data_IF_411512394458
#
_entry.id   IF_411512394458
#
_cell.length_a   1.000
_cell.length_b   1.000
_cell.length_c   1.000
_cell.angle_alpha   90.00
_cell.angle_beta   90.00
_cell.angle_gamma   90.00
#
_symmetry.space_group_name_H-M   'P 1'
#
loop_
_entity.id
_entity.type
_entity.pdbx_description
1 polymer ?
#
# COMPACT_ATOMS: atom_id res chain seq x y z
N UNK A 1 -19.94 -12.69 17.26
CA UNK A 1 -19.54 -14.09 17.53
C UNK A 1 -18.76 -14.36 19.03
N UNK A 2 -17.97 -13.71 18.98
CA UNK A 2 -16.53 -13.64 20.55
C UNK A 2 -17.89 -13.60 21.12
N UNK A 3 -18.39 -12.09 21.39
CA UNK A 3 -18.80 -11.45 22.50
C UNK A 3 -20.21 -12.39 22.96
N UNK A 4 -20.52 -13.49 22.11
CA UNK A 4 -21.37 -14.87 22.57
C UNK A 4 -20.97 -15.88 22.75
N UNK A 5 -19.50 -16.14 23.07
CA UNK A 5 -18.89 -16.78 23.78
C UNK A 5 -17.82 -17.83 22.45
N UNK A 6 -18.77 -17.78 21.08
CA UNK A 6 -18.19 -18.79 20.22
C UNK A 6 -16.21 -18.95 20.05
N UNK A 7 -15.72 -20.11 19.63
CA UNK A 7 -14.59 -19.80 19.56
C UNK A 7 -14.60 -19.40 17.74
N UNK A 8 -13.85 -17.93 17.82
CA UNK A 8 -13.91 -17.37 16.03
C UNK A 8 -12.37 -17.59 15.80
N UNK A 9 -12.07 -18.65 14.52
CA UNK A 9 -11.16 -18.61 13.48
C UNK A 9 -11.42 -18.09 12.20
N UNK A 10 -10.71 -16.98 11.73
CA UNK A 10 -10.13 -16.46 10.11
C UNK A 10 -9.08 -16.76 9.85
N UNK A 11 -9.78 -17.43 8.25
CA UNK A 11 -8.92 -18.19 7.13
C UNK A 11 -9.22 -17.12 5.98
N UNK A 12 -7.84 -16.79 5.54
CA UNK A 12 -8.15 -16.31 4.37
C UNK A 12 -8.24 -16.52 3.37
N UNK A 13 -9.06 -16.36 2.21
CA UNK A 13 -10.14 -17.22 1.42
C UNK A 13 -8.94 -17.71 0.46
N UNK A 14 -7.71 -17.06 0.37
CA UNK A 14 -7.00 -17.58 -0.38
C UNK A 14 -6.42 -18.98 -0.15
N UNK A 15 -6.45 -19.59 0.89
CA UNK A 15 -6.23 -20.89 1.38
C UNK A 15 -7.49 -21.74 1.96
N UNK A 16 -8.57 -21.36 1.45
CA UNK A 16 -9.78 -22.07 1.28
C UNK A 16 -10.18 -22.52 -0.22
N UNK A 17 -9.92 -21.54 -1.12
CA UNK A 17 -10.29 -22.03 -2.72
C UNK A 17 -9.25 -23.02 -2.98
N UNK A 18 -8.26 -23.77 -2.74
CA UNK A 18 -8.03 -25.01 -3.37
C UNK A 18 -9.02 -25.98 -2.62
N UNK A 19 -9.61 -25.89 -1.60
CA UNK A 19 -10.58 -26.96 -1.26
C UNK A 19 -12.15 -26.76 -1.98
N UNK A 20 -12.23 -25.90 -2.77
CA UNK A 20 -13.46 -25.30 -3.18
C UNK A 20 -13.74 -26.74 -4.60
N UNK A 21 -14.64 -26.91 -4.61
CA UNK A 21 -15.12 -28.07 -5.59
C UNK A 21 -15.80 -27.13 -6.65
N UNK A 22 -15.85 -27.69 -7.70
CA UNK A 22 -16.41 -27.08 -9.23
C UNK A 22 -18.32 -26.72 -8.57
N UNK A 23 -18.45 -25.73 -9.42
CA UNK A 23 -20.03 -24.92 -9.01
C UNK A 23 -19.77 -23.85 -7.74
N UNK A 24 -20.21 -23.03 -7.67
CA UNK A 24 -20.16 -22.08 -6.65
C UNK A 24 -21.55 -21.52 -6.10
N UNK A 25 -21.40 -22.35 -4.81
CA UNK A 25 -22.86 -22.52 -3.37
C UNK A 25 -22.39 -22.22 -2.25
N UNK A 26 -22.75 -21.81 -1.44
CA UNK A 26 -22.72 -21.51 0.03
C UNK A 26 -22.55 -23.39 0.89
N UNK A 27 -22.90 -24.55 0.36
CA UNK A 27 -22.61 -25.33 0.87
C UNK A 27 -21.38 -25.98 0.76
N UNK A 28 -20.71 -26.30 -0.66
CA UNK A 28 -19.88 -25.93 -1.04
C UNK A 28 -18.44 -24.76 -0.52
N UNK A 29 -18.84 -23.85 -0.15
CA UNK A 29 -17.73 -22.68 0.13
C UNK A 29 -18.10 -23.42 1.80
N UNK A 30 -18.76 -23.63 2.41
CA UNK A 30 -19.01 -23.96 3.66
C UNK A 30 -18.50 -25.45 3.89
N UNK A 31 -18.20 -26.13 3.15
CA UNK A 31 -17.76 -27.94 3.28
C UNK A 31 -15.71 -27.21 3.01
N UNK A 32 -15.59 -26.16 2.22
CA UNK A 32 -14.46 -26.25 1.69
C UNK A 32 -13.78 -25.50 3.00
N UNK A 33 -14.11 -24.50 3.98
CA UNK A 33 -14.06 -23.67 4.57
C UNK A 33 -13.72 -24.90 5.90
N UNK A 34 -14.42 -25.87 6.17
CA UNK A 34 -14.26 -26.85 7.20
C UNK A 34 -13.03 -27.57 6.97
N UNK A 35 -13.18 -28.49 5.48
CA UNK A 35 -11.90 -28.82 5.49
C UNK A 35 -10.67 -28.29 5.44
N UNK A 36 -10.51 -27.59 5.19
CA UNK A 36 -9.23 -25.95 5.02
C UNK A 36 -9.21 -25.68 7.05
N UNK A 37 -9.96 -25.56 7.82
CA UNK A 37 -9.95 -25.26 9.14
C UNK A 37 -9.34 -27.07 10.18
N UNK A 38 -9.43 -27.92 9.50
CA UNK A 38 -8.98 -28.84 9.83
C UNK A 38 -7.72 -29.29 9.37
N UNK A 39 -6.74 -28.46 8.90
CA UNK A 39 -5.54 -28.72 8.46
C UNK A 39 -4.10 -28.44 9.53
N UNK A 40 -4.12 -29.30 10.03
CA UNK A 40 -3.08 -29.13 10.95
C UNK A 40 -1.59 -27.69 10.62
N UNK A 41 -1.36 -27.83 9.19
CA UNK A 41 -0.66 -26.46 8.77
C UNK A 41 -1.53 -25.21 7.86
N UNK A 42 -2.85 -25.57 8.86
CA UNK A 42 -3.66 -24.12 8.63
C UNK A 42 -3.38 -22.66 9.62
N UNK A 43 -2.87 -21.87 8.43
CA UNK A 43 -2.69 -20.39 9.45
C UNK A 43 -3.87 -19.79 9.22
N UNK A 44 -4.61 -19.49 10.90
CA UNK A 44 -5.64 -18.69 11.12
C UNK A 44 -5.01 -17.25 11.22
N UNK A 45 -6.24 -16.53 10.66
CA UNK A 45 -6.03 -14.78 10.50
C UNK A 45 -6.21 -14.39 12.22
N UNK A 46 -5.48 -13.55 12.58
CA UNK A 46 -5.83 -12.87 14.23
C UNK A 46 -7.25 -12.02 13.93
N UNK A 47 -8.19 -12.18 14.75
CA UNK A 47 -9.06 -11.04 14.83
C UNK A 47 -8.61 -9.54 15.34
N UNK A 48 -9.11 -8.86 14.57
CA UNK A 48 -8.90 -7.29 14.88
C UNK A 48 -9.61 -6.71 16.40
N UNK A 49 -8.76 -5.65 16.76
CA UNK A 49 -9.94 -5.49 18.13
C UNK A 49 -10.88 -4.52 17.42
N UNK A 50 -11.39 -3.90 17.89
CA UNK A 50 -12.00 -2.77 17.40
C UNK A 50 -11.85 -1.54 17.08
N UNK A 51 -10.61 -0.99 17.68
CA UNK A 51 -10.00 0.25 17.67
C UNK A 51 -8.82 0.05 16.32
N UNK A 52 -8.34 -1.66 16.14
CA UNK A 52 -7.79 -2.09 15.16
C UNK A 52 -8.49 -1.61 13.88
N UNK A 53 -9.71 -1.71 13.68
CA UNK A 53 -10.70 -1.53 12.76
C UNK A 53 -11.24 -0.13 12.63
N UNK A 54 -11.18 0.46 13.24
CA UNK A 54 -11.56 1.53 13.15
C UNK A 54 -10.32 2.49 13.06
N UNK A 55 -9.00 2.03 13.08
CA UNK A 55 -8.24 2.53 12.47
C UNK A 55 -7.83 2.66 11.03
N UNK A 56 -8.03 0.93 10.69
CA UNK A 56 -7.84 0.70 9.51
C UNK A 56 -9.02 1.33 8.86
N UNK A 57 -10.38 1.70 9.23
CA UNK A 57 -11.22 2.26 8.09
C UNK A 57 -10.55 3.26 7.74
N UNK A 58 -9.87 4.27 8.65
CA UNK A 58 -8.96 5.86 8.14
C UNK A 58 -8.51 5.85 7.05
N UNK A 59 -7.78 4.58 6.62
CA UNK A 59 -6.65 4.35 5.58
C UNK A 59 -8.03 3.77 4.41
N UNK A 60 -8.60 3.13 4.34
CA UNK A 60 -9.69 2.66 3.60
C UNK A 60 -10.38 3.77 3.12
N UNK A 61 -10.88 4.87 4.12
CA UNK A 61 -11.94 6.05 3.39
C UNK A 61 -10.66 6.73 2.62
N UNK A 62 -9.11 7.13 3.05
CA UNK A 62 -8.53 7.91 2.36
C UNK A 62 -8.33 7.11 1.12
N UNK A 63 -7.92 5.93 0.95
CA UNK A 63 -7.62 5.37 -0.49
C UNK A 63 -9.15 5.50 -1.12
N UNK A 64 -10.00 5.36 -1.20
CA UNK A 64 -11.38 5.53 -1.14
C UNK A 64 -11.58 7.18 -2.49
N UNK A 65 -11.00 8.21 -0.97
CA UNK A 65 -10.91 9.40 -1.75
C UNK A 65 -10.13 9.76 -2.69
N UNK A 66 -8.81 8.96 -2.56
CA UNK A 66 -7.28 8.80 -3.32
C UNK A 66 -8.04 8.56 -4.73
N UNK A 67 -8.68 7.20 -5.29
CA UNK A 67 -9.36 6.64 -6.34
C UNK A 67 -10.23 7.48 -6.99
N UNK A 68 -11.32 8.25 -6.09
CA UNK A 68 -12.19 9.12 -6.64
C UNK A 68 -11.75 10.72 -7.04
N UNK A 69 -10.42 11.30 -6.78
CA UNK A 69 -9.98 12.59 -7.11
C UNK A 69 -9.30 11.93 -8.37
N UNK A 70 -8.63 10.88 -8.41
CA UNK A 70 -8.07 10.35 -9.78
C UNK A 70 -9.27 9.76 -10.79
N UNK A 71 -10.09 8.96 -10.45
CA UNK A 71 -11.61 9.10 -11.33
C UNK A 71 -11.92 10.30 -12.00
N UNK A 72 -12.34 11.41 -11.13
CA UNK A 72 -12.47 12.63 -11.44
C UNK A 72 -11.76 13.51 -12.52
N UNK A 73 -10.74 13.33 -11.90
CA UNK A 73 -9.41 14.20 -12.76
C UNK A 73 -9.15 13.07 -14.48
N UNK A 74 -9.43 11.64 -14.39
CA UNK A 74 -9.28 11.79 -15.80
C UNK A 74 -10.39 11.73 -16.29
N UNK A 75 -11.78 11.69 -15.94
CA UNK A 75 -12.59 12.23 -16.97
C UNK A 75 -12.89 13.31 -17.12
N UNK A 76 -12.56 14.64 -16.60
CA UNK A 76 -12.22 15.94 -16.47
C UNK A 76 -11.39 15.76 -17.78
N UNK A 77 -9.70 15.39 -17.72
CA UNK A 77 -8.89 15.57 -18.96
C UNK A 77 -9.73 14.99 -20.15
N UNK A 78 -10.47 13.14 -20.02
CA UNK A 78 -10.98 12.77 -21.26
C UNK A 78 -11.84 13.81 -21.47
N UNK A 79 -13.45 14.40 -21.39
CA UNK A 79 -13.77 15.22 -21.74
C UNK A 79 -13.08 16.46 -22.39
N UNK A 80 -12.32 17.22 -21.70
CA UNK A 80 -11.77 18.18 -21.89
C UNK A 80 -10.45 17.98 -23.20
N UNK A 81 -9.72 16.77 -23.29
CA UNK A 81 -9.32 16.37 -24.64
C UNK A 81 -10.43 15.97 -26.14
N UNK A 82 -11.45 16.44 -26.05
CA UNK A 82 -12.47 16.08 -27.24
C UNK A 82 -13.08 17.46 -27.70
N UNK A 83 -12.55 18.70 -26.92
CA UNK A 83 -12.53 19.78 -27.57
C UNK A 83 -11.34 20.28 -27.69
N UNK A 84 -10.06 19.37 -27.96
CA UNK A 84 -8.77 19.89 -28.14
C UNK A 84 -7.57 20.67 -27.07
N UNK A 85 -7.98 20.13 -25.40
CA UNK A 85 -7.43 21.23 -24.54
C UNK A 85 -7.18 19.39 -23.80
N UNK A 86 -5.57 19.49 -23.87
CA UNK A 86 -5.05 18.87 -23.77
C UNK A 86 -3.97 19.23 -22.55
N UNK A 87 -4.15 18.11 -21.01
CA UNK A 87 -3.47 18.75 -20.00
C UNK A 87 -2.53 17.44 -19.55
N UNK A 88 -1.71 17.31 -19.08
CA UNK A 88 -0.37 15.89 -18.81
C UNK A 88 -0.93 15.78 -17.33
N UNK A 89 -0.65 14.75 -17.03
CA UNK A 89 -1.12 13.63 -15.58
C UNK A 89 -0.51 14.58 -14.36
N UNK A 90 -1.33 14.79 -13.51
CA UNK A 90 -1.29 15.28 -12.45
C UNK A 90 -2.22 16.33 -11.78
N UNK A 91 -2.72 16.36 -10.90
CA UNK A 91 -3.48 17.43 -10.35
C UNK A 91 -3.04 18.59 -10.48
N UNK A 92 -2.11 18.98 -10.49
CA UNK A 92 -1.37 20.37 -10.21
C UNK A 92 -1.68 21.08 -11.89
N UNK A 93 -2.07 20.15 -12.69
CA UNK A 93 -1.97 20.45 -14.62
C UNK A 93 -3.57 20.61 -14.60
N UNK A 94 -4.77 20.50 -13.64
CA UNK A 94 -5.92 20.98 -13.69
C UNK A 94 -6.40 22.60 -13.55
N UNK A 95 -5.65 22.86 -13.07
CA UNK A 95 -5.56 24.20 -12.91
C UNK A 95 -6.01 24.82 -13.75
N UNK A 96 -5.18 24.63 -14.80
CA UNK A 96 -4.91 24.86 -16.41
C UNK A 96 -6.32 24.68 -17.03
N UNK A 97 -6.89 23.60 -16.72
CA UNK A 97 -8.16 23.17 -17.60
C UNK A 97 -9.26 23.94 -16.37
N UNK A 98 -9.39 24.05 -15.52
CA UNK A 98 -10.39 24.62 -14.81
C UNK A 98 -10.25 26.25 -15.56
N UNK A 99 -8.89 26.86 -15.30
CA UNK A 99 -8.98 28.57 -15.77
C UNK A 99 -9.42 28.39 -17.21
N UNK A 100 -9.53 27.08 -18.08
CA UNK A 100 -10.09 27.21 -19.18
C UNK A 100 -11.96 27.19 -19.64
N UNK A 101 -12.14 26.64 -18.40
CA UNK A 101 -13.69 26.52 -17.63
C UNK A 101 -14.25 28.45 -17.58
N UNK A 102 -13.67 28.82 -17.75
CA UNK A 102 -14.31 30.44 -16.93
C UNK A 102 -14.42 31.54 -18.19
N UNK A 103 -13.50 30.55 -19.68
CA UNK A 103 -13.88 31.16 -20.57
C UNK A 103 -15.17 30.75 -20.76
N UNK A 104 -16.37 31.57 -21.63
CA UNK A 104 -17.57 30.96 -22.18
C UNK A 104 -17.60 30.29 -23.72
N UNK A 105 -15.93 31.07 -24.34
CA UNK A 105 -15.82 30.10 -26.06
C UNK A 105 -15.15 28.87 -25.57
N UNK A 106 -14.34 28.38 -24.50
CA UNK A 106 -14.10 27.70 -24.76
C UNK A 106 -14.37 26.16 -25.10
N UNK A 107 -15.61 26.07 -24.29
CA UNK A 107 -15.95 24.71 -24.96
C UNK A 107 -17.83 24.75 -24.83
N UNK A 108 -18.68 24.19 -25.10
CA UNK A 108 -20.30 24.17 -25.57
C UNK A 108 -20.78 24.39 -23.77
N UNK A 109 -21.98 25.17 -23.70
CA UNK A 109 -22.45 25.24 -22.32
C UNK A 109 -22.77 24.27 -21.32
N UNK A 110 -23.20 23.79 -22.06
CA UNK A 110 -23.92 22.14 -21.08
C UNK A 110 -22.56 21.40 -20.65
N UNK A 111 -21.17 21.24 -21.38
CA UNK A 111 -19.96 20.65 -21.42
C UNK A 111 -18.99 21.64 -20.02
N UNK A 112 -19.38 22.64 -20.31
CA UNK A 112 -18.52 23.28 -19.03
C UNK A 112 -19.41 23.30 -17.94
N UNK A 113 -21.26 22.89 -17.39
CA UNK A 113 -21.52 23.21 -16.64
C UNK A 113 -21.27 21.68 -16.03
N UNK A 114 -21.11 20.61 -16.85
CA UNK A 114 -20.83 19.48 -16.02
C UNK A 114 -19.17 19.07 -15.72
N UNK A 115 -18.63 20.03 -16.39
CA UNK A 115 -17.17 20.09 -15.85
C UNK A 115 -17.01 21.00 -14.59
N UNK A 116 -17.51 21.84 -14.55
CA UNK A 116 -17.83 22.56 -13.10
C UNK A 116 -18.42 22.06 -12.13
N UNK A 117 -19.24 21.09 -11.81
CA UNK A 117 -19.96 20.46 -11.09
C UNK A 117 -18.79 19.08 -10.49
N UNK A 118 -18.04 18.56 -11.54
CA UNK A 118 -16.76 17.63 -11.33
C UNK A 118 -15.53 18.61 -10.83
N UNK A 119 -15.14 19.81 -10.88
CA UNK A 119 -14.55 20.25 -10.09
C UNK A 119 -14.87 20.47 -8.80
N UNK A 120 -16.00 21.22 -8.65
CA UNK A 120 -16.26 21.45 -6.99
C UNK A 120 -16.12 19.95 -5.96
N UNK A 121 -16.53 19.17 -6.91
CA UNK A 121 -16.33 17.51 -6.11
C UNK A 121 -14.95 17.08 -5.94
N UNK A 122 -14.21 17.53 -7.18
CA UNK A 122 -12.61 17.46 -6.92
C UNK A 122 -12.46 17.99 -5.62
N UNK A 123 -12.42 19.41 -6.08
CA UNK A 123 -11.88 20.31 -4.86
C UNK A 123 -12.38 19.87 -3.15
N UNK A 124 -13.80 19.51 -3.08
CA UNK A 124 -14.40 19.00 -1.60
C UNK A 124 -13.96 17.62 -1.39
N UNK A 125 -13.30 16.50 -2.27
CA UNK A 125 -12.50 15.25 -2.09
C UNK A 125 -11.09 15.61 -1.50
N UNK A 126 -10.32 16.78 -2.20
CA UNK A 126 -9.59 17.13 -1.84
C UNK A 126 -9.35 17.61 -0.27
N UNK A 127 -9.87 18.37 0.19
CA UNK A 127 -10.25 18.64 0.98
C UNK A 127 -10.24 17.87 2.18
N UNK A 128 -11.61 16.35 1.88
CA UNK A 128 -11.86 15.63 3.05
C UNK A 128 -10.26 14.95 3.29
N UNK A 129 -9.81 14.64 2.08
CA UNK A 129 -8.24 13.92 1.73
C UNK A 129 -7.34 14.11 2.88
N UNK A 130 -7.65 15.74 2.87
CA UNK A 130 -6.44 16.74 3.42
C UNK A 130 -6.79 16.80 5.03
N UNK A 131 -7.84 16.78 5.46
CA UNK A 131 -8.31 16.38 6.66
C UNK A 131 -7.69 15.04 7.58
N UNK A 132 -7.94 13.89 6.40
CA UNK A 132 -7.72 12.62 6.97
C UNK A 132 -5.71 12.67 7.31
N UNK A 133 -5.36 13.30 6.13
CA UNK A 133 -3.73 13.70 6.20
C UNK A 133 -3.45 13.95 7.58
N UNK A 134 -3.75 15.42 7.81
CA UNK A 134 -3.43 15.53 9.14
C UNK A 134 -3.73 15.02 10.33
N UNK A 135 -5.10 14.35 10.58
CA UNK A 135 -5.65 13.51 11.41
C UNK A 135 -4.41 12.57 11.60
N UNK A 136 -4.07 11.37 10.22
CA UNK A 136 -2.85 10.09 10.42
C UNK A 136 -1.54 10.95 11.12
N UNK A 137 -0.83 12.22 10.44
CA UNK A 137 0.23 13.08 11.17
C UNK A 137 -0.03 13.30 12.18
N UNK A 138 -0.95 13.80 12.92
CA UNK A 138 -0.91 13.95 14.52
C UNK A 138 -0.85 13.08 15.15
N UNK A 139 -1.73 11.83 14.58
CA UNK A 139 -1.54 10.35 15.42
C UNK A 139 -0.01 10.20 15.05
N UNK A 140 0.23 10.01 14.28
CA UNK A 140 1.97 9.36 14.38
C UNK A 140 2.80 9.87 15.07
N UNK A 141 2.68 11.37 15.59
CA UNK A 141 3.78 11.96 16.66
C UNK A 141 3.10 11.94 17.87
N UNK A 142 2.50 11.29 18.30
CA UNK A 142 1.76 11.10 19.76
C UNK A 142 1.89 9.33 19.86
N UNK A 143 2.41 8.69 19.04
CA UNK A 143 2.18 7.08 18.78
C UNK A 143 3.91 6.80 19.09
N UNK A 144 4.28 6.11 20.21
CA UNK A 144 5.96 5.77 19.83
C UNK A 144 6.11 5.31 19.40
N UNK A 145 5.70 3.99 19.08
CA UNK A 145 5.70 3.11 17.64
C UNK A 145 5.93 3.62 16.45
N UNK A 146 4.96 4.66 15.99
CA UNK A 146 5.01 5.35 14.55
C UNK A 146 6.07 6.09 14.59
N UNK A 147 6.40 6.64 16.17
CA UNK A 147 7.77 7.76 15.75
C UNK A 147 8.73 6.81 15.56
N UNK A 148 8.99 5.82 16.31
CA UNK A 148 10.38 4.74 16.04
C UNK A 148 10.31 3.72 14.53
N UNK A 149 9.31 3.44 13.89
CA UNK A 149 9.25 3.65 12.44
C UNK A 149 9.53 4.35 11.27
N UNK A 150 9.18 5.81 11.93
CA UNK A 150 9.33 6.76 11.35
C UNK A 150 11.26 6.99 11.03
N UNK A 151 12.04 6.28 12.05
CA UNK A 151 13.49 6.80 11.84
C UNK A 151 14.00 5.68 10.51
N UNK A 152 12.96 4.53 10.74
CA UNK A 152 13.14 4.36 8.72
C UNK A 152 13.33 4.98 7.99
N UNK A 153 14.51 5.07 6.56
CA UNK A 153 14.43 5.67 5.73
C UNK A 153 13.26 5.54 4.57
N UNK A 154 12.50 6.49 4.16
CA UNK A 154 11.46 6.15 3.03
C UNK A 154 9.88 5.44 3.89
N UNK A 155 10.14 5.73 5.37
CA UNK A 155 9.02 5.36 6.35
C UNK A 155 8.78 6.93 6.70
N UNK A 156 7.40 7.64 6.16
CA UNK A 156 6.57 8.68 7.21
C UNK A 156 5.43 8.55 7.70
N UNK A 157 4.97 9.53 8.02
CA UNK A 157 3.80 9.65 8.75
C UNK A 157 2.68 8.27 8.48
N UNK A 158 2.20 8.68 7.37
CA UNK A 158 1.11 7.60 6.73
C UNK A 158 1.72 5.98 6.64
N UNK A 159 2.85 5.67 6.03
CA UNK A 159 3.09 4.54 6.27
C UNK A 159 3.71 4.11 7.55
N UNK A 160 4.18 4.69 8.52
CA UNK A 160 4.38 4.11 10.02
C UNK A 160 3.11 4.10 10.51
N UNK A 161 2.25 4.66 10.50
CA UNK A 161 0.39 4.72 10.81
C UNK A 161 -0.33 3.46 10.35
N UNK A 162 -0.21 3.91 9.27
CA UNK A 162 -0.47 2.46 8.59
C UNK A 162 -0.10 1.40 8.75
N UNK A 163 1.07 1.23 9.13
CA UNK A 163 1.55 -0.10 9.36
C UNK A 163 0.89 -0.61 10.91
N UNK A 164 0.82 0.28 11.69
CA UNK A 164 -0.25 0.16 12.83
C UNK A 164 -1.13 -0.44 13.21
N UNK A 165 -2.02 0.14 12.22
CA UNK A 165 -3.55 -0.21 11.77
C UNK A 165 -3.48 -0.86 11.02
N UNK A 166 -2.87 -1.90 9.88
CA UNK A 166 -3.28 -2.67 8.76
C UNK A 166 -2.25 -3.88 9.28
N UNK A 167 -1.32 -4.21 9.76
CA UNK A 167 -0.48 -4.96 10.10
C UNK A 167 -1.24 -5.58 11.38
N UNK A 168 -1.07 -7.20 11.36
CA UNK A 168 -1.09 -7.96 12.32
C UNK A 168 0.16 -8.01 12.95
N UNK A 169 0.22 -8.16 14.66
CA UNK A 169 0.91 -8.11 15.46
C UNK A 169 2.17 -8.80 15.02
N UNK A 170 3.67 -8.28 14.98
CA UNK A 170 4.77 -9.01 14.29
C UNK A 170 4.97 -10.28 15.38
N UNK A 171 4.34 -10.60 16.31
CA UNK A 171 4.31 -12.25 17.23
C UNK A 171 3.30 -13.10 15.96
N UNK A 172 2.56 -12.33 14.96
CA UNK A 172 2.01 -13.77 14.12
C UNK A 172 3.17 -14.34 13.13
N UNK A 173 4.56 -13.56 12.76
CA UNK A 173 5.05 -13.97 11.83
C UNK A 173 7.02 -14.19 12.45
N UNK A 174 7.19 -15.91 12.10
CA UNK A 174 8.11 -15.84 12.68
C UNK A 174 9.76 -15.32 12.25
N UNK A 175 9.48 -14.96 11.28
CA UNK A 175 10.80 -14.22 10.79
C UNK A 175 10.74 -12.79 10.02
N UNK A 176 11.11 -11.92 10.00
CA UNK A 176 10.86 -10.63 8.60
C UNK A 176 10.42 -11.42 7.11
N UNK A 177 10.91 -12.25 6.60
CA UNK A 177 10.89 -12.47 5.38
C UNK A 177 9.05 -13.19 5.37
N UNK A 178 8.68 -13.57 6.50
CA UNK A 178 7.24 -13.73 6.65
C UNK A 178 5.93 -12.70 6.74
N UNK A 179 6.69 -11.46 7.23
CA UNK A 179 6.08 -10.74 7.25
C UNK A 179 6.16 -9.66 5.37
N UNK A 180 7.51 -9.78 5.23
CA UNK A 180 7.34 -9.49 3.66
C UNK A 180 6.64 -9.72 2.57
N UNK A 181 6.30 -11.16 2.90
CA UNK A 181 6.09 -12.80 2.33
C UNK A 181 4.41 -12.12 2.41
N UNK A 182 3.66 -11.91 3.69
CA UNK A 182 2.41 -11.65 3.56
C UNK A 182 1.85 -9.96 3.22
N UNK A 183 2.60 -9.15 2.92
CA UNK A 183 2.93 -7.99 1.76
C UNK A 183 2.95 -7.95 0.77
N UNK A 184 3.04 -9.39 0.56
CA UNK A 184 3.09 -9.54 -0.65
C UNK A 184 4.68 -8.95 -2.05
N UNK A 185 5.57 -9.04 -1.32
CA UNK A 185 6.96 -8.02 -2.08
C UNK A 185 7.86 -9.06 -2.12
N UNK A 186 8.05 -10.48 -1.83
CA UNK A 186 8.45 -11.69 -2.57
C UNK A 186 8.40 -11.94 -3.31
N UNK A 187 9.69 -12.46 -4.61
CA UNK A 187 9.28 -13.08 -6.05
C UNK A 187 8.01 -14.30 -5.67
N UNK A 188 7.09 -14.39 -6.97
CA UNK A 188 6.62 -15.80 -7.58
C UNK A 188 7.56 -16.85 -7.63
N UNK A 189 7.47 -17.99 -7.11
CA UNK A 189 8.66 -18.57 -7.42
C UNK A 189 7.90 -19.95 -8.53
N UNK A 190 8.59 -19.67 -9.93
CA UNK A 190 8.28 -20.88 -11.02
C UNK A 190 9.02 -22.19 -11.03
N UNK A 191 9.71 -22.53 -10.02
CA UNK A 191 10.88 -23.53 -9.91
C UNK A 191 10.35 -24.58 -10.38
N UNK A 192 10.91 -25.55 -11.15
CA UNK A 192 10.94 -26.73 -11.50
C UNK A 192 11.61 -27.52 -11.99
N UNK A 193 11.87 -29.75 -11.39
CA UNK A 193 13.40 -30.04 -11.49
C UNK A 193 14.75 -29.42 -11.60
N UNK A 194 14.53 -29.04 -10.15
CA UNK A 194 15.80 -28.35 -9.46
C UNK A 194 15.83 -27.00 -9.95
N UNK A 195 15.48 -26.82 -10.96
CA UNK A 195 15.90 -25.17 -11.85
C UNK A 195 15.50 -24.57 -11.05
N UNK A 196 15.42 -22.99 -10.24
CA UNK A 196 14.83 -21.83 -10.26
C UNK A 196 15.02 -20.74 -10.98
N UNK A 197 13.15 -20.59 -10.92
CA UNK A 197 12.74 -19.66 -11.50
C UNK A 197 11.98 -18.32 -11.12
N UNK A 198 12.49 -17.65 -10.61
CA UNK A 198 11.84 -16.25 -9.54
C UNK A 198 11.11 -15.18 -11.07
N UNK A 199 9.56 -14.71 -10.78
CA UNK A 199 9.04 -13.94 -11.40
C UNK A 199 8.80 -12.91 -10.63
N UNK A 200 7.75 -12.15 -11.16
CA UNK A 200 7.43 -10.85 -10.51
C UNK A 200 7.37 -10.87 -9.18
N UNK A 201 6.78 -10.01 -7.91
CA UNK A 201 6.12 -9.74 -6.99
C UNK A 201 5.01 -10.74 -6.84
N UNK A 202 4.58 -11.04 -5.54
CA UNK A 202 3.35 -11.96 -5.79
C UNK A 202 2.02 -10.84 -5.59
N UNK A 203 2.24 -9.78 -4.89
CA UNK A 203 1.10 -9.13 -4.75
C UNK A 203 -0.12 -9.38 -4.15
N UNK A 204 0.31 -10.50 -3.31
CA UNK A 204 -0.37 -11.62 -2.24
C UNK A 204 -0.67 -10.37 -1.33
N UNK A 205 -1.52 -10.31 -0.06
CA UNK A 205 -2.11 -9.97 1.13
C UNK A 205 -1.99 -7.96 1.13
N UNK A 206 -1.82 -7.64 2.17
CA UNK A 206 -2.10 -6.27 2.31
C UNK A 206 -1.62 -5.07 1.09
N UNK A 207 -2.66 -4.24 0.17
CA UNK A 207 -2.22 -3.98 -0.94
C UNK A 207 -1.91 -2.65 -0.88
N UNK A 208 -2.45 -1.58 0.22
CA UNK A 208 -2.41 -0.35 0.58
C UNK A 208 -0.94 -0.32 1.05
N UNK A 209 -0.67 -1.47 2.41
CA UNK A 209 0.84 -1.18 2.73
C UNK A 209 1.93 -1.61 1.98
N UNK A 210 1.81 -2.73 1.00
CA UNK A 210 2.56 -2.56 -0.13
C UNK A 210 2.72 -1.47 -0.86
N UNK A 211 2.27 -0.82 -1.21
CA UNK A 211 1.97 0.40 -1.89
C UNK A 211 2.53 1.14 -1.17
N UNK A 212 2.17 1.93 0.02
CA UNK A 212 3.04 2.81 0.94
C UNK A 212 4.34 2.28 0.58
N UNK A 213 4.83 1.09 1.14
CA UNK A 213 6.15 0.93 1.16
C UNK A 213 7.14 0.78 -0.47
N UNK A 214 6.21 0.55 -1.42
CA UNK A 214 7.00 0.98 -2.26
C UNK A 214 7.53 2.33 -2.81
N UNK A 215 6.49 3.10 -2.62
CA UNK A 215 6.28 4.61 -2.63
C UNK A 215 7.86 5.22 -2.08
N UNK A 216 7.55 5.16 -0.54
CA UNK A 216 8.77 5.58 0.32
C UNK A 216 9.69 4.77 -0.19
N UNK A 217 10.15 3.78 -0.60
CA UNK A 217 11.48 3.15 -1.25
C UNK A 217 11.76 3.87 -2.62
N UNK A 218 10.60 4.46 -3.68
CA UNK A 218 11.04 4.82 -4.22
C UNK A 218 11.23 6.50 -4.24
N UNK A 219 11.17 6.98 -3.27
CA UNK A 219 11.62 8.35 -2.74
C UNK A 219 12.70 8.06 -1.98
N UNK A 220 13.23 7.27 -1.38
CA UNK A 220 14.82 6.65 -0.82
C UNK A 220 15.90 6.06 -2.44
N UNK A 221 15.48 5.89 -3.28
CA UNK A 221 16.21 5.39 -4.66
C UNK A 221 16.43 6.39 -5.47
N UNK A 222 15.36 7.38 -5.47
CA UNK A 222 15.44 8.45 -6.64
C UNK A 222 16.19 9.70 -5.52
N UNK A 223 16.36 9.94 -4.53
CA UNK A 223 17.34 10.50 -3.77
C UNK A 223 18.40 10.35 -4.23
N UNK A 224 18.74 8.84 -3.68
CA UNK A 224 20.15 8.44 -4.01
C UNK A 224 20.49 8.04 -5.18
N UNK A 225 19.49 8.04 -6.30
CA UNK A 225 20.16 8.33 -7.43
C UNK A 225 20.49 9.56 -8.17
N UNK A 226 20.04 11.04 -7.16
CA UNK A 226 20.35 12.36 -7.33
C UNK A 226 21.21 12.58 -6.93
N UNK A 227 21.52 12.24 -5.44
CA UNK A 227 22.51 13.10 -4.36
C UNK A 227 23.78 11.74 -4.33
N UNK A 228 23.75 10.57 -4.75
CA UNK A 228 24.53 9.48 -4.86
C UNK A 228 24.30 8.56 -3.55
N UNK A 229 24.22 7.73 -3.54
CA UNK A 229 23.89 6.43 -2.35
C UNK A 229 25.37 6.91 -1.61
N UNK A 230 25.68 6.39 -0.39
CA UNK A 230 26.64 6.54 0.68
C UNK A 230 27.87 5.15 -0.26
N UNK A 231 29.36 5.40 -0.31
CA UNK A 231 30.11 4.77 0.03
C UNK A 231 29.95 3.18 0.12
N UNK A 232 29.98 1.88 -0.80
CA UNK A 232 29.69 0.21 -0.12
C UNK A 232 28.49 0.19 0.63
N UNK A 233 27.10 0.93 0.35
CA UNK A 233 26.18 0.69 0.54
C UNK A 233 25.16 -0.07 -0.27
N UNK A 234 24.12 -1.20 -0.08
CA UNK A 234 23.24 -1.78 -0.35
C UNK A 234 22.59 -1.36 -1.41
N UNK A 235 22.02 0.26 -1.12
CA UNK A 235 21.53 0.87 -2.24
C UNK A 235 22.05 1.50 -3.71
N UNK A 236 23.90 2.03 -3.45
CA UNK A 236 24.37 1.86 -4.23
C UNK A 236 25.19 0.86 -5.26
N UNK A 237 25.48 -0.41 -4.29
CA UNK A 237 25.63 -2.22 -4.90
C UNK A 237 24.54 -2.39 -5.75
N UNK A 238 23.31 -2.31 -5.49
CA UNK A 238 22.23 -2.47 -6.30
C UNK A 238 21.70 -1.81 -7.59
N UNK A 239 21.94 -0.43 -7.19
CA UNK A 239 21.78 0.36 -8.32
C UNK A 239 22.66 0.20 -9.49
N UNK A 240 24.11 -0.29 -9.47
CA UNK A 240 25.32 -0.22 -10.00
C UNK A 240 24.30 -1.77 -11.26
N UNK A 241 23.66 -2.65 -10.46
CA UNK A 241 23.68 -3.68 -11.27
C UNK A 241 22.50 -3.97 -12.03
N UNK A 242 20.99 -3.35 -11.25
CA UNK A 242 20.15 -3.33 -11.54
C UNK A 242 19.03 -2.42 -12.05
N UNK A 243 17.73 -2.52 -12.67
CA UNK A 243 16.83 -1.31 -13.08
C UNK A 243 16.53 -0.80 -12.12
N UNK A 244 16.56 0.62 -11.68
CA UNK A 244 16.15 1.83 -10.46
C UNK A 244 14.44 0.95 -10.45
N UNK A 245 13.63 0.08 -10.81
CA UNK A 245 12.20 0.14 -10.47
C UNK A 245 12.30 -1.20 -9.47
N UNK A 246 13.16 -2.12 -9.86
CA UNK A 246 13.75 -3.77 -9.24
C UNK A 246 14.25 -3.41 -7.94
N UNK A 247 15.64 -2.34 -8.09
CA UNK A 247 15.82 -1.96 -6.78
C UNK A 247 14.91 -1.14 -5.84
N UNK A 248 13.37 -0.24 -6.38
CA UNK A 248 12.75 0.19 -5.52
C UNK A 248 12.23 -1.53 -4.84
N UNK A 249 11.63 -2.20 -5.32
CA UNK A 249 10.59 -2.98 -5.00
C UNK A 249 11.49 -3.45 -4.22
N UNK A 250 13.03 -4.60 -4.14
CA UNK A 250 13.64 -5.22 -3.15
C UNK A 250 14.18 -4.12 -2.19
N UNK A 251 14.11 -2.65 -2.61
CA UNK A 251 14.11 -2.06 -1.08
C UNK A 251 12.76 -2.08 -0.69
N UNK A 252 11.98 -1.99 -0.78
CA UNK A 252 10.53 -2.20 -0.10
C UNK A 252 10.34 -3.38 0.54
N UNK A 253 11.00 -4.63 -0.02
CA UNK A 253 11.03 -5.76 1.00
C UNK A 253 12.04 -5.61 1.97
N UNK A 254 13.59 -5.10 1.66
CA UNK A 254 14.03 -5.17 2.64
C UNK A 254 13.63 -3.98 3.96
N UNK A 255 13.07 -3.35 3.34
CA UNK A 255 12.11 -2.22 5.00
C UNK A 255 11.15 -3.17 5.27
N UNK A 256 10.16 -3.51 4.63
CA UNK A 256 9.02 -4.35 5.01
C UNK A 256 9.83 -5.21 6.65
N UNK A 257 11.34 -6.20 6.12
CA UNK A 257 11.84 -7.02 7.40
C UNK A 257 12.37 -5.97 8.25
N UNK A 258 12.87 -4.84 8.05
CA UNK A 258 13.31 -3.78 8.65
C UNK A 258 12.19 -3.53 9.88
N UNK A 259 11.18 -3.61 9.31
CA UNK A 259 9.88 -2.77 10.05
C UNK A 259 9.61 -4.18 11.25
N UNK A 260 9.11 -5.23 10.52
CA UNK A 260 9.05 -6.50 11.22
C UNK A 260 9.99 -6.51 12.88
N UNK A 261 11.48 -6.21 12.30
CA UNK A 261 12.61 -6.13 13.11
C UNK A 261 11.95 -5.11 14.58
N UNK A 262 12.22 -4.30 13.86
CA UNK A 262 11.67 -3.03 14.66
C UNK A 262 10.32 -3.10 15.98
N UNK A 263 9.81 -3.66 15.22
CA UNK A 263 8.28 -3.74 15.88
C UNK A 263 8.46 -5.27 17.05
N UNK A 264 9.65 -6.19 16.90
CA UNK A 264 9.70 -7.29 17.52
C UNK A 264 10.81 -7.03 18.46
N UNK A 265 11.57 -5.99 18.27
CA UNK A 265 12.81 -6.15 19.05
C UNK A 265 12.21 -4.67 20.12
N UNK A 266 11.80 -3.81 19.75
CA UNK A 266 11.39 -2.67 20.14
C UNK A 266 13.00 -1.67 20.25
N UNK A 267 13.57 -1.73 19.01
CA UNK A 267 14.62 -0.91 18.78
C UNK A 267 14.36 0.30 17.87
N UNK A 268 14.98 1.35 17.59
CA UNK A 268 14.93 2.43 16.66
C UNK A 268 16.31 1.77 15.49
N UNK A 269 15.84 2.41 14.40
CA UNK A 269 16.58 2.22 13.19
C UNK A 269 17.87 2.26 13.41
N UNK A 270 19.18 1.77 12.95
CA UNK A 270 20.30 2.09 13.08
C UNK A 270 20.61 1.73 11.95
N UNK A 271 21.34 2.90 10.90
CA UNK A 271 21.79 2.64 9.78
C UNK A 271 22.83 1.65 9.86
N UNK A 272 23.39 0.22 8.88
CA UNK A 272 24.41 -0.28 8.91
C UNK A 272 25.47 0.87 8.76
N UNK A 273 26.60 0.63 9.42
CA UNK A 273 27.59 0.97 9.03
C UNK A 273 28.35 0.10 7.60
N UNK A 274 28.26 0.87 6.82
CA UNK A 274 29.03 0.99 5.42
C UNK A 274 30.56 -0.27 6.01
N UNK A 275 30.30 -1.27 5.73
CA UNK A 275 31.91 -2.42 5.87
C UNK A 275 33.19 -1.23 4.71
N UNK A 276 33.87 -1.24 5.78
CA UNK A 276 34.83 -0.14 5.37
C UNK A 276 35.81 -1.12 4.49
N UNK A 277 35.96 -0.90 2.90
CA UNK A 277 36.36 -1.80 1.84
C UNK A 277 38.00 -1.94 1.92
#
# INVERSE_FOLDING_TARGET
LLKLGHDVRLIAPAYVKPFVKRQKNDAADAEAICEAAQRPSMRFVPVKTEEQQAAAMVFRGRDLLVRQRTQISNVLRGHMTEYGWIAPKGLVHLEKLAALLTDPSAVPQGVRSVCMLLLDSLAMLDRRHTELDKEIVRRSREDAVARRLMTIPGIGPITATAILALAPPPGTFAKGRDFAAWVGLTPRQHSTGGKQKLGSISKMGERTLRRLLIIGSSAVVLQASKRGAPKGSWPEQMMARKPRMLVTVALANKTARIVWALLTKNEDYTAPVAAAA
#
